data_IF_504838581290
#
_entry.id   IF_504838581290
#
_cell.length_a   1.000
_cell.length_b   1.000
_cell.length_c   1.000
_cell.angle_alpha   90.00
_cell.angle_beta   90.00
_cell.angle_gamma   90.00
#
_symmetry.space_group_name_H-M   'P 1'
#
loop_
_entity.id
_entity.type
_entity.pdbx_description
1 polymer ?
#
# COMPACT_ATOMS: atom_id res chain seq x y z
N UNK A 1 15.96 -2.69 -12.55
CA UNK A 1 15.19 -3.60 -13.46
C UNK A 1 14.26 -2.21 -13.21
N UNK A 2 13.11 -2.30 -14.56
CA UNK A 2 12.01 -1.56 -14.88
C UNK A 2 11.62 -1.98 -14.71
N UNK A 3 10.05 -1.55 -13.76
CA UNK A 3 8.66 -2.22 -13.68
C UNK A 3 7.79 -1.24 -14.68
N UNK A 4 6.99 -2.36 -15.49
CA UNK A 4 6.30 -1.30 -16.26
C UNK A 4 4.80 -1.21 -16.27
N UNK A 5 4.26 0.14 -15.78
CA UNK A 5 2.74 -0.26 -15.65
C UNK A 5 2.24 0.81 -17.26
N UNK A 6 0.34 0.43 -17.02
CA UNK A 6 -0.08 -0.02 -18.19
C UNK A 6 -0.59 1.51 -18.87
N UNK A 7 -0.15 2.78 -18.03
CA UNK A 7 0.33 3.80 -18.35
C UNK A 7 1.72 4.24 -18.38
N UNK A 8 2.08 3.80 -19.40
CA UNK A 8 3.66 4.80 -20.07
C UNK A 8 4.37 5.23 -19.19
N UNK A 9 4.57 5.30 -18.02
CA UNK A 9 5.49 6.38 -16.69
C UNK A 9 6.51 5.13 -16.09
N UNK A 10 7.93 4.65 -16.65
CA UNK A 10 8.58 3.66 -16.10
C UNK A 10 9.10 4.41 -14.94
N UNK A 11 8.40 3.98 -13.47
CA UNK A 11 9.23 4.54 -12.40
C UNK A 11 9.98 3.94 -11.72
N UNK A 12 11.37 4.43 -11.70
CA UNK A 12 12.49 3.78 -10.86
C UNK A 12 12.11 3.21 -9.90
N UNK A 13 12.22 2.15 -9.40
CA UNK A 13 11.92 1.44 -8.19
C UNK A 13 12.55 2.23 -6.85
N UNK A 14 13.83 2.96 -7.48
CA UNK A 14 14.64 4.10 -6.41
C UNK A 14 13.76 5.03 -6.16
N UNK A 15 13.01 5.82 -7.45
CA UNK A 15 12.43 6.81 -7.16
C UNK A 15 11.01 6.57 -6.37
N UNK A 16 10.39 5.29 -6.60
CA UNK A 16 9.53 4.77 -5.57
C UNK A 16 9.67 5.00 -4.45
N UNK A 17 10.81 4.19 -4.47
CA UNK A 17 11.15 4.54 -2.74
C UNK A 17 11.41 5.80 -2.06
N UNK A 18 11.93 6.53 -3.13
CA UNK A 18 11.60 7.99 -2.16
C UNK A 18 10.69 8.50 -1.74
N UNK A 19 9.52 8.60 -2.72
CA UNK A 19 8.43 8.71 -2.87
C UNK A 19 7.72 8.35 -1.42
N UNK A 20 7.90 6.88 -1.33
CA UNK A 20 7.44 6.20 -0.11
C UNK A 20 7.87 6.28 1.18
N UNK A 21 9.41 7.30 1.19
CA UNK A 21 10.11 8.01 2.19
C UNK A 21 9.48 8.74 3.50
N UNK A 22 8.77 9.63 2.02
CA UNK A 22 7.83 10.77 2.83
C UNK A 22 6.41 10.17 2.89
N UNK A 23 6.21 9.15 2.26
CA UNK A 23 4.55 8.23 3.31
C UNK A 23 4.43 7.44 4.25
N UNK A 24 3.81 8.82 5.27
CA UNK A 24 3.40 8.11 6.98
C UNK A 24 2.95 7.38 6.62
N UNK A 25 1.95 7.42 5.84
CA UNK A 25 0.47 6.97 6.35
C UNK A 25 0.18 6.14 4.98
N UNK A 26 -0.34 4.78 4.70
CA UNK A 26 -0.75 3.78 4.23
C UNK A 26 -2.34 3.32 4.45
N UNK A 27 -3.08 3.54 3.57
CA UNK A 27 -4.26 2.80 3.89
C UNK A 27 -4.09 1.46 3.51
N UNK A 28 -4.88 0.83 4.50
CA UNK A 28 -4.71 -1.14 4.08
C UNK A 28 -5.03 -1.74 2.94
N UNK A 29 -6.22 -1.16 2.09
CA UNK A 29 -6.56 -1.40 0.96
C UNK A 29 -5.84 -0.68 -0.06
N UNK A 30 -5.22 0.26 0.06
CA UNK A 30 -4.49 0.49 -1.19
C UNK A 30 -3.26 -0.34 -0.88
N UNK A 31 -2.60 -0.42 0.30
CA UNK A 31 -1.86 -1.66 0.51
C UNK A 31 -2.31 -2.91 -0.31
N UNK A 32 -2.81 -3.23 -0.07
CA UNK A 32 -3.34 -4.58 -0.51
C UNK A 32 -3.51 -4.16 -2.25
N UNK A 33 -3.72 -3.38 -2.37
CA UNK A 33 -4.53 -3.37 -4.08
C UNK A 33 -3.27 -2.86 -4.91
N UNK A 34 -1.70 -2.09 -4.05
CA UNK A 34 -0.62 -2.39 -4.63
C UNK A 34 0.18 -3.44 -4.40
N UNK A 35 -0.25 -4.33 -4.09
CA UNK A 35 0.82 -5.56 -3.79
C UNK A 35 0.08 -7.13 -4.85
N UNK A 36 -1.21 -6.72 -4.93
CA UNK A 36 -2.42 -7.35 -5.65
C UNK A 36 -2.72 -8.79 -4.20
N UNK A 37 -2.85 -8.33 -3.03
CA UNK A 37 -3.47 -9.09 -2.31
C UNK A 37 -5.03 -9.40 -2.37
N UNK A 38 -5.18 -10.52 -1.68
CA UNK A 38 -6.51 -10.95 -1.18
C UNK A 38 -6.90 -10.04 0.41
N UNK A 39 -8.07 -10.07 0.79
CA UNK A 39 -8.13 -9.18 2.03
C UNK A 39 -7.88 -10.13 3.04
N UNK A 40 -7.47 -11.74 2.66
CA UNK A 40 -6.94 -12.43 4.02
C UNK A 40 -5.16 -12.27 4.11
N UNK A 41 -4.91 -12.33 2.95
CA UNK A 41 -3.40 -11.98 2.76
C UNK A 41 -3.11 -10.45 3.35
N UNK A 42 -3.81 -9.46 3.34
CA UNK A 42 -3.16 -8.60 3.44
C UNK A 42 -3.91 -8.27 4.83
N UNK A 43 -4.63 -8.54 5.46
CA UNK A 43 -4.81 -8.99 6.90
C UNK A 43 -3.56 -9.90 7.66
N UNK A 44 -3.57 -10.38 7.43
CA UNK A 44 -2.37 -10.86 8.17
C UNK A 44 -1.02 -10.72 8.13
N UNK A 45 -0.44 -9.99 6.55
CA UNK A 45 0.90 -8.80 6.63
C UNK A 45 0.57 -7.92 7.59
N UNK A 46 -0.66 -7.32 7.90
CA UNK A 46 -1.15 -6.32 8.87
C UNK A 46 -1.11 -6.83 9.99
N UNK A 47 -1.43 -8.37 10.37
CA UNK A 47 -1.17 -8.67 12.00
C UNK A 47 -3.26 -8.04 12.14
N UNK A 48 -4.05 -8.39 11.49
CA UNK A 48 -5.65 -7.81 11.65
C UNK A 48 -5.88 -9.29 11.31
N UNK A 49 -7.46 -9.19 11.76
CA UNK A 49 -8.85 -10.14 11.40
C UNK A 49 -9.22 -10.27 10.09
N UNK A 50 -9.16 -10.59 8.95
CA UNK A 50 -9.44 -10.97 7.68
C UNK A 50 -10.97 -10.10 7.64
N UNK A 51 -11.78 -9.99 8.36
CA UNK A 51 -13.55 -9.17 8.99
C UNK A 51 -13.02 -7.56 9.12
N UNK A 52 -11.95 -7.40 9.31
CA UNK A 52 -11.25 -5.93 10.38
C UNK A 52 -11.12 -5.49 8.75
N UNK A 53 -10.08 -6.24 7.61
CA UNK A 53 -9.94 -5.59 6.68
C UNK A 53 -10.94 -5.57 5.39
N UNK A 54 -12.17 -6.27 5.58
CA UNK A 54 -13.34 -5.83 4.63
C UNK A 54 -14.21 -4.66 5.56
N UNK A 55 -13.97 -4.73 6.88
CA UNK A 55 -14.98 -3.06 7.77
C UNK A 55 -14.46 -2.05 6.95
N UNK A 56 -12.74 -1.90 6.32
CA UNK A 56 -12.31 -0.75 5.97
C UNK A 56 -13.19 -0.27 4.45
N UNK A 57 -13.94 -1.22 3.84
CA UNK A 57 -14.36 -0.68 2.59
C UNK A 57 -15.46 0.61 2.84
N UNK A 58 -15.96 0.68 4.33
CA UNK A 58 -16.85 1.61 4.72
C UNK A 58 -16.23 2.81 5.99
N UNK A 59 -14.98 2.01 6.65
CA UNK A 59 -14.37 2.86 8.14
C UNK A 59 -13.73 2.98 7.57
N UNK A 60 -12.95 3.57 8.48
CA UNK A 60 -11.32 4.08 8.00
C UNK A 60 -10.38 3.53 9.26
N UNK A 61 -9.04 3.05 8.85
CA UNK A 61 -8.66 2.59 9.71
C UNK A 61 -7.83 3.67 11.37
N UNK A 62 -7.78 2.89 11.37
CA UNK A 62 -7.05 4.20 12.75
C UNK A 62 -5.31 4.36 12.51
N UNK A 63 -4.53 5.41 12.59
CA UNK A 63 -3.61 6.02 12.48
C UNK A 63 -2.35 5.12 12.36
N UNK A 64 -2.46 4.28 13.41
CA UNK A 64 -1.50 3.14 13.93
C UNK A 64 -1.79 2.56 12.61
N UNK A 65 -2.58 1.43 12.46
CA UNK A 65 -2.63 0.51 11.29
C UNK A 65 -2.21 0.69 9.78
N UNK A 66 -2.63 2.58 9.22
CA UNK A 66 -2.02 3.14 8.14
C UNK A 66 -0.40 3.11 8.71
N UNK A 67 -0.32 3.44 9.22
CA UNK A 67 1.42 3.54 9.69
C UNK A 67 2.06 2.08 9.56
N UNK A 68 1.08 0.93 9.83
CA UNK A 68 1.80 -0.24 9.82
C UNK A 68 1.86 -0.74 8.14
N UNK A 69 1.12 -0.29 7.55
CA UNK A 69 0.65 -1.04 6.31
C UNK A 69 1.91 -0.31 5.44
N UNK A 70 1.75 1.51 5.83
CA UNK A 70 3.10 2.39 4.56
C UNK A 70 4.79 1.48 5.78
N UNK A 71 4.87 1.58 6.66
CA UNK A 71 6.30 0.61 7.44
C UNK A 71 6.22 -0.74 6.13
N UNK A 72 5.21 -1.62 6.26
CA UNK A 72 5.21 -3.20 5.50
C UNK A 72 5.40 -2.91 4.05
N UNK A 73 4.99 -2.03 3.25
CA UNK A 73 5.16 -1.90 2.10
C UNK A 73 6.54 -1.00 1.56
N UNK A 74 7.04 -0.30 2.26
CA UNK A 74 8.60 0.05 2.85
C UNK A 74 9.17 -1.22 2.39
N UNK A 75 9.42 -1.67 3.91
CA UNK A 75 10.27 -3.27 3.65
C UNK A 75 9.82 -3.88 2.47
N UNK A 76 8.53 -4.15 2.25
CA UNK A 76 8.64 -4.96 0.62
C UNK A 76 9.52 -4.61 -0.33
N UNK A 77 9.22 -3.19 -0.47
CA UNK A 77 10.34 -2.72 -1.59
C UNK A 77 11.62 -2.80 -1.63
N UNK A 78 12.24 -2.15 -0.40
CA UNK A 78 13.42 -2.51 0.25
C UNK A 78 13.97 -4.33 -0.45
N UNK A 79 12.97 -5.26 -0.59
CA UNK A 79 13.18 -6.42 -0.54
C UNK A 79 13.53 -7.06 -1.83
N UNK A 80 13.06 -5.77 -2.63
CA UNK A 80 12.77 -6.02 -4.43
C UNK A 80 11.54 -6.71 -4.76
N UNK A 81 10.65 -6.72 -3.88
CA UNK A 81 9.14 -7.12 -3.91
C UNK A 81 8.18 -6.27 -4.75
N UNK A 82 8.22 -6.34 -5.80
CA UNK A 82 7.50 -5.05 -7.24
C UNK A 82 6.26 -5.42 -6.54
N UNK A 83 5.35 -3.63 -6.31
CA UNK A 83 4.00 -3.91 -6.58
C UNK A 83 3.34 -4.08 -7.59
N UNK A 84 2.04 -4.43 -8.06
CA UNK A 84 1.78 -4.96 -9.23
C UNK A 84 1.07 -3.99 -9.47
N UNK A 85 0.40 -2.71 -9.13
CA UNK A 85 -0.10 -1.49 -9.29
C UNK A 85 0.35 0.05 -8.47
N UNK A 86 1.72 0.53 -9.17
CA UNK A 86 2.65 1.44 -7.97
C UNK A 86 1.43 2.67 -7.87
N UNK A 87 0.19 2.52 -8.53
CA UNK A 87 -0.90 4.09 -8.46
C UNK A 87 -1.37 4.62 -7.04
N UNK A 88 -1.44 2.93 -6.73
CA UNK A 88 -2.24 3.05 -4.84
C UNK A 88 -0.90 3.24 -4.20
N UNK A 89 0.54 3.17 -4.38
CA UNK A 89 1.44 3.74 -3.29
C UNK A 89 1.04 5.25 -3.42
N UNK A 90 1.59 6.00 -4.84
CA UNK A 90 1.82 7.32 -5.03
C UNK A 90 0.81 8.07 -5.10
N UNK A 91 -0.47 7.86 -5.26
CA UNK A 91 -1.51 8.40 -5.12
C UNK A 91 -2.90 7.63 -4.21
N UNK A 92 -1.66 7.50 -2.62
CA UNK A 92 -3.25 6.46 -2.03
C UNK A 92 -4.41 6.96 -2.51
N UNK A 93 -5.24 6.75 -1.23
CA UNK A 93 -6.83 7.15 -1.06
C UNK A 93 -6.46 7.99 -0.03
N UNK A 94 -6.47 9.46 -0.54
CA UNK A 94 -7.02 10.80 0.33
C UNK A 94 -7.69 10.27 1.00
N UNK A 95 -7.80 9.90 2.34
CA UNK A 95 -8.82 9.63 3.07
C UNK A 95 -9.85 10.87 3.72
N UNK A 96 -11.17 11.35 2.47
CA UNK A 96 -11.60 12.08 2.93
C UNK A 96 -12.05 12.20 4.18
N UNK A 97 -11.85 13.52 5.28
CA UNK A 97 -12.69 13.37 6.10
C UNK A 97 -13.32 13.46 5.63
N UNK A 98 -14.91 13.43 5.97
CA UNK A 98 -16.08 13.82 6.14
C UNK A 98 -16.69 13.66 7.36
#
# INVERSE_FOLDING_TARGET
>A
MIVTTKNNCQIDTNQLISQLEELEELHPLDFRLAFGLTHEEAAEELCLEPQTMRAYLKNNPSRRVKKLAATIAKNWLSEERQPVDVQYLINPRRTNAS
#
